data_IF_768781156109
#
_entry.id   IF_768781156109
#
_cell.length_a   1.000
_cell.length_b   1.000
_cell.length_c   1.000
_cell.angle_alpha   90.00
_cell.angle_beta   90.00
_cell.angle_gamma   90.00
#
_symmetry.space_group_name_H-M   'P 1'
#
loop_
_entity.id
_entity.type
_entity.pdbx_description
1 polymer ?
#
# COMPACT_ATOMS: atom_id res chain seq x y z
N UNK A 1 8.21 5.71 -13.74
CA UNK A 1 7.28 6.29 -13.10
C UNK A 1 7.52 6.36 -11.36
N UNK A 2 6.96 7.28 -11.28
CA UNK A 2 7.07 7.49 -9.94
C UNK A 2 5.89 6.88 -8.91
N UNK A 3 5.63 6.36 -7.60
CA UNK A 3 5.18 5.10 -7.28
C UNK A 3 3.45 6.08 -6.84
N UNK A 4 2.21 5.63 -7.34
CA UNK A 4 1.07 5.87 -7.28
C UNK A 4 0.22 5.18 -6.06
N UNK A 5 0.13 5.60 -5.15
CA UNK A 5 -0.98 4.89 -3.84
C UNK A 5 -1.91 4.34 -4.05
N UNK A 6 -2.87 5.08 -4.88
CA UNK A 6 -4.32 5.11 -4.62
C UNK A 6 -4.22 4.09 -6.03
N UNK A 7 -3.36 3.68 -7.28
CA UNK A 7 -3.27 2.83 -8.35
C UNK A 7 -2.77 1.89 -7.74
N UNK A 8 -1.64 1.56 -6.46
CA UNK A 8 -1.34 0.15 -6.09
C UNK A 8 -2.43 -0.47 -5.41
N UNK A 9 -3.50 0.47 -4.20
CA UNK A 9 -4.37 0.36 -4.07
C UNK A 9 -5.38 -0.84 -4.89
N UNK A 10 -5.79 -0.03 -5.39
CA UNK A 10 -6.73 -0.98 -6.53
C UNK A 10 -6.17 -1.95 -7.20
N UNK A 11 -4.79 -1.98 -7.46
CA UNK A 11 -3.98 -3.20 -7.96
C UNK A 11 -4.15 -4.37 -6.89
N UNK A 12 -4.33 -3.58 -5.42
CA UNK A 12 -4.23 -5.70 -4.37
C UNK A 12 -5.49 -5.58 -4.32
N UNK A 13 -6.65 -4.27 -4.84
CA UNK A 13 -7.85 -5.16 -4.84
C UNK A 13 -8.25 -5.97 -5.54
N UNK A 14 -7.22 -5.55 -6.76
CA UNK A 14 -8.00 -6.63 -8.32
C UNK A 14 -7.01 -8.06 -7.50
N UNK A 15 -6.16 -8.23 -7.05
CA UNK A 15 -5.67 -9.31 -6.41
C UNK A 15 -6.53 -9.77 -6.04
N UNK A 16 -6.81 -9.74 -4.79
CA UNK A 16 -7.77 -10.23 -3.44
C UNK A 16 -8.99 -10.68 -4.53
N UNK A 17 -9.26 -9.86 -5.22
CA UNK A 17 -10.65 -10.30 -5.80
C UNK A 17 -10.66 -11.53 -6.72
N UNK A 18 -9.45 -11.77 -7.31
CA UNK A 18 -8.91 -12.85 -8.09
C UNK A 18 -8.33 -14.00 -7.49
N UNK A 19 -7.77 -13.91 -6.08
CA UNK A 19 -7.47 -14.81 -5.06
C UNK A 19 -9.03 -15.26 -4.17
N UNK A 20 -10.29 -14.62 -3.94
CA UNK A 20 -11.58 -14.96 -3.48
C UNK A 20 -12.30 -15.72 -4.63
N UNK A 21 -11.83 -15.54 -5.65
CA UNK A 21 -12.83 -16.41 -7.33
C UNK A 21 -12.44 -17.42 -6.81
N UNK A 22 -11.37 -18.23 -6.56
CA UNK A 22 -10.82 -19.76 -6.39
C UNK A 22 -10.53 -19.81 -7.57
N UNK A 23 -10.35 -19.74 -8.78
CA UNK A 23 -10.53 -20.09 -10.15
C UNK A 23 -8.92 -19.95 -10.41
N UNK A 24 -7.85 -19.76 -9.22
CA UNK A 24 -6.14 -19.84 -9.51
C UNK A 24 -5.97 -20.87 -8.88
N UNK A 25 -5.02 -21.43 -9.76
CA UNK A 25 -4.06 -22.61 -9.25
C UNK A 25 -2.91 -22.22 -8.05
N UNK A 26 -3.14 -23.10 -7.04
CA UNK A 26 -2.21 -22.65 -6.11
C UNK A 26 -0.99 -21.85 -6.67
N UNK A 27 -0.26 -22.37 -7.45
CA UNK A 27 1.20 -21.39 -7.98
C UNK A 27 0.93 -20.06 -8.52
N UNK A 28 -0.23 -19.77 -9.23
CA UNK A 28 -0.86 -18.23 -9.29
C UNK A 28 -1.19 -18.01 -8.20
N UNK A 29 -1.70 -18.30 -6.99
CA UNK A 29 -1.70 -17.69 -5.91
C UNK A 29 -0.73 -17.42 -5.36
N UNK A 30 0.71 -18.31 -5.25
CA UNK A 30 1.55 -17.71 -4.38
C UNK A 30 2.10 -16.41 -5.42
N UNK A 31 2.48 -16.41 -6.75
CA UNK A 31 2.67 -15.33 -7.34
C UNK A 31 2.12 -13.98 -7.23
N UNK A 32 0.74 -14.01 -7.05
CA UNK A 32 0.02 -12.92 -6.47
C UNK A 32 -0.16 -12.56 -5.64
N UNK A 33 0.22 -13.26 -4.37
CA UNK A 33 0.56 -13.15 -3.39
C UNK A 33 2.04 -12.37 -2.98
N UNK A 34 3.11 -13.06 -4.14
CA UNK A 34 3.94 -12.46 -3.39
C UNK A 34 3.87 -10.82 -3.84
N UNK A 35 3.55 -10.67 -5.24
CA UNK A 35 3.07 -8.81 -5.89
C UNK A 35 2.27 -7.93 -4.97
N UNK A 36 1.40 -8.65 -3.86
CA UNK A 36 0.84 -7.81 -2.65
C UNK A 36 1.71 -7.79 -1.74
N UNK A 37 2.25 -8.38 -1.54
CA UNK A 37 3.43 -7.90 -0.10
C UNK A 37 4.49 -7.31 -0.44
N UNK A 38 4.72 -6.89 -2.09
CA UNK A 38 5.66 -6.02 -1.81
C UNK A 38 5.05 -4.95 -2.51
N UNK A 39 3.52 -4.76 -3.03
CA UNK A 39 2.99 -3.29 -3.01
C UNK A 39 2.25 -3.43 -2.14
N UNK A 40 2.10 -3.35 -0.59
CA UNK A 40 1.84 -3.49 0.73
C UNK A 40 3.14 -2.82 1.50
N UNK A 41 3.90 -3.48 0.53
CA UNK A 41 5.59 -2.45 1.74
C UNK A 41 5.76 -1.26 1.15
N UNK A 42 5.19 -1.18 0.03
CA UNK A 42 5.25 0.67 -0.70
C UNK A 42 4.45 1.45 -0.19
N UNK A 43 2.74 0.57 0.17
CA UNK A 43 1.90 1.74 0.46
C UNK A 43 2.28 1.71 2.22
N UNK A 44 3.16 0.71 3.08
CA UNK A 44 3.11 0.95 4.30
C UNK A 44 4.74 1.52 4.52
N UNK A 45 5.52 2.34 3.19
CA UNK A 45 6.45 3.08 3.39
C UNK A 45 5.59 4.54 2.88
N UNK A 46 4.86 4.88 2.18
CA UNK A 46 4.39 6.08 1.93
C UNK A 46 3.51 6.42 3.36
N UNK A 47 2.55 5.96 3.01
CA UNK A 47 2.18 5.83 4.56
C UNK A 47 2.73 6.24 5.72
N UNK A 48 3.77 5.95 6.04
CA UNK A 48 4.80 6.17 7.29
C UNK A 48 5.31 7.46 6.66
N UNK A 49 6.07 7.72 5.76
CA UNK A 49 6.04 9.27 5.51
C UNK A 49 5.53 10.18 5.41
N UNK A 50 4.16 10.27 5.04
CA UNK A 50 3.26 10.67 5.37
C UNK A 50 2.64 11.25 6.92
N UNK A 51 2.49 10.01 7.50
CA UNK A 51 2.64 10.50 9.40
C UNK A 51 3.16 11.65 9.53
N UNK A 52 4.53 10.89 9.27
CA UNK A 52 6.20 11.38 9.69
C UNK A 52 5.65 13.24 9.58
N UNK A 53 5.54 13.03 8.36
CA UNK A 53 5.31 15.17 7.73
C UNK A 53 4.09 15.93 8.23
N UNK A 54 2.77 14.95 8.65
CA UNK A 54 2.47 15.34 9.55
C UNK A 54 2.41 15.93 10.62
N UNK A 55 3.13 14.27 11.28
CA UNK A 55 3.40 15.38 12.78
C UNK A 55 4.42 16.03 12.84
N UNK A 56 5.05 16.93 11.93
CA UNK A 56 6.05 17.40 12.16
C UNK A 56 5.32 19.12 11.58
N UNK A 57 3.99 19.16 10.57
CA UNK A 57 3.35 20.20 10.76
C UNK A 57 2.61 20.19 11.92
N UNK A 58 2.38 19.82 12.59
CA UNK A 58 1.44 19.94 13.95
C UNK A 58 2.25 20.26 14.54
N UNK A 59 3.73 19.73 15.20
CA UNK A 59 4.79 19.80 16.35
C UNK A 59 5.05 21.40 15.90
N UNK A 60 4.60 22.04 14.75
CA UNK A 60 5.89 23.49 13.98
C UNK A 60 4.30 24.81 14.34
N UNK A 61 3.00 24.18 14.18
CA UNK A 61 1.96 24.57 14.69
C UNK A 61 1.44 24.76 16.40
N UNK A 62 1.98 24.50 17.09
CA UNK A 62 2.57 24.14 18.78
C UNK A 62 3.26 24.83 19.48
N UNK A 63 4.81 25.09 18.73
CA UNK A 63 5.59 25.95 19.07
C UNK A 63 5.22 27.46 18.51
N UNK A 64 4.29 27.65 17.45
CA UNK A 64 4.17 28.70 17.04
C UNK A 64 2.82 29.97 18.44
N UNK A 65 2.50 29.00 19.64
CA UNK A 65 1.32 29.41 20.18
C UNK A 65 1.90 29.75 21.94
#
# INVERSE_FOLDING_TARGET
>A
MEFDYEETVINLEEIIAEIESGELTLEEVFEKFSLAVEDLQKCEAFLTQGQEQMNLLIETLDDDF
#
